data_IF_821348867890
#
_entry.id   IF_821348867890
#
_cell.length_a   1.000
_cell.length_b   1.000
_cell.length_c   1.000
_cell.angle_alpha   90.00
_cell.angle_beta   90.00
_cell.angle_gamma   90.00
#
_symmetry.space_group_name_H-M   'P 1'
#
loop_
_entity.id
_entity.type
_entity.pdbx_description
1 polymer ?
#
# COMPACT_ATOMS: atom_id res chain seq x y z
N UNK A 1 8.33 -0.26 -10.58
CA UNK A 1 7.12 -1.08 -10.80
C UNK A 1 5.99 -1.01 -10.48
N UNK A 2 5.00 -0.58 -11.30
CA UNK A 2 3.33 -0.60 -10.59
C UNK A 2 3.11 -1.69 -10.48
N UNK A 3 2.47 -2.50 -9.16
CA UNK A 3 1.70 -3.30 -9.28
C UNK A 3 0.24 -2.96 -10.03
N UNK A 4 -0.54 -2.20 -9.15
CA UNK A 4 -1.95 -1.50 -9.70
C UNK A 4 -1.67 -0.11 -9.84
N UNK A 5 -2.74 0.55 -10.12
CA UNK A 5 -3.08 2.34 -10.29
C UNK A 5 -2.64 2.30 -9.45
N UNK A 6 -3.03 1.86 -8.16
CA UNK A 6 -3.12 2.32 -6.75
C UNK A 6 -1.42 2.09 -5.69
N UNK A 7 -1.08 0.88 -6.22
CA UNK A 7 0.12 0.82 -5.41
C UNK A 7 1.51 0.57 -6.43
N UNK A 8 2.12 1.13 -6.40
CA UNK A 8 3.69 1.06 -6.92
C UNK A 8 5.17 0.41 -5.83
N UNK A 9 5.67 -0.60 -6.74
CA UNK A 9 6.63 -0.98 -5.53
C UNK A 9 7.88 -0.72 -6.21
N UNK A 10 8.79 0.05 -5.52
CA UNK A 10 10.16 0.86 -5.79
C UNK A 10 11.53 -0.30 -5.13
N UNK A 11 12.52 0.35 -5.72
CA UNK A 11 14.08 -0.27 -4.57
C UNK A 11 14.30 0.90 -3.94
N UNK A 12 14.04 1.10 -2.39
CA UNK A 12 15.24 2.39 -2.50
C UNK A 12 16.63 2.18 -1.51
N UNK A 13 17.80 2.42 -1.87
CA UNK A 13 19.09 2.00 -0.84
C UNK A 13 18.85 0.61 -0.84
N UNK A 14 18.55 -0.26 -1.92
CA UNK A 14 18.54 -1.93 -1.31
C UNK A 14 17.28 -2.19 -0.30
N UNK A 15 16.20 -1.32 -0.45
CA UNK A 15 15.32 -1.94 0.38
C UNK A 15 14.10 -1.40 -0.22
N UNK A 16 12.84 -2.71 -0.21
CA UNK A 16 11.93 -2.25 -0.72
C UNK A 16 10.95 -1.20 -0.37
N UNK A 17 10.29 -0.61 -1.28
CA UNK A 17 9.64 0.80 -0.64
C UNK A 17 8.31 0.74 -1.39
N UNK A 18 7.12 0.19 -1.12
CA UNK A 18 5.78 0.53 -1.65
C UNK A 18 5.19 1.60 -1.03
N UNK A 19 5.05 2.18 -2.71
CA UNK A 19 4.22 3.24 -2.37
C UNK A 19 2.75 3.48 -3.06
N UNK A 20 2.05 3.95 -1.87
CA UNK A 20 0.43 3.63 -1.90
C UNK A 20 -0.77 5.33 -2.32
N UNK A 21 -1.12 4.85 -2.78
CA UNK A 21 -2.31 6.28 -3.28
C UNK A 21 -3.26 6.81 -2.40
N UNK A 22 -3.84 5.68 -1.96
CA UNK A 22 -4.83 5.43 -0.92
C UNK A 22 -4.69 5.02 0.88
N UNK A 23 -5.03 6.14 1.21
CA UNK A 23 -4.69 5.96 3.09
C UNK A 23 -5.40 4.48 3.61
N UNK A 24 -6.73 4.34 3.17
CA UNK A 24 -7.20 3.13 3.62
C UNK A 24 -6.78 1.66 3.03
N UNK A 25 -5.75 1.81 1.74
CA UNK A 25 -5.32 0.52 0.75
C UNK A 25 -3.91 0.62 1.93
N UNK A 26 -3.65 1.99 2.01
CA UNK A 26 -2.31 1.54 2.96
C UNK A 26 -2.07 0.86 4.20
N UNK A 27 -3.36 1.22 5.30
CA UNK A 27 -3.77 0.92 6.57
C UNK A 27 -4.00 -0.68 6.17
N UNK A 28 -4.56 -1.01 5.27
CA UNK A 28 -4.86 -2.37 5.26
C UNK A 28 -3.68 -3.20 4.86
N UNK A 29 -2.96 -2.86 4.17
CA UNK A 29 -1.78 -3.42 3.77
C UNK A 29 -0.62 -3.22 4.89
N UNK A 30 -0.72 -2.02 5.83
CA UNK A 30 -0.04 -2.15 6.87
C UNK A 30 0.00 -3.57 7.93
N UNK A 31 -1.66 -3.59 8.03
CA UNK A 31 -1.98 -4.87 9.05
C UNK A 31 -2.04 -6.08 8.37
N UNK A 32 -1.96 -6.22 6.94
CA UNK A 32 -1.56 -7.35 6.35
C UNK A 32 -0.30 -8.08 6.06
N UNK A 33 0.68 -6.88 6.50
CA UNK A 33 1.83 -7.26 6.63
C UNK A 33 2.60 -7.61 7.98
N UNK A 34 1.82 -6.98 8.50
CA UNK A 34 2.56 -7.03 10.23
C UNK A 34 1.83 -8.41 10.31
N UNK A 35 0.56 -8.76 10.00
CA UNK A 35 0.12 -10.09 10.20
C UNK A 35 1.00 -11.19 9.77
N UNK A 36 1.83 -11.14 8.73
CA UNK A 36 3.01 -11.91 7.93
C UNK A 36 4.30 -11.60 9.05
N UNK A 37 4.46 -10.89 9.72
CA UNK A 37 5.47 -11.01 10.68
C UNK A 37 6.67 -9.85 10.47
N UNK A 38 6.03 -9.16 8.97
CA UNK A 38 6.42 -7.92 8.50
C UNK A 38 6.27 -6.58 9.12
N UNK A 39 7.28 -5.80 9.70
CA UNK A 39 6.82 -4.51 10.51
C UNK A 39 7.43 -3.75 9.18
N UNK A 40 6.37 -2.95 8.26
CA UNK A 40 7.25 -2.01 7.22
C UNK A 40 7.13 -0.56 8.38
N UNK A 41 7.98 0.20 7.85
CA UNK A 41 8.30 1.45 8.06
C UNK A 41 7.51 2.42 7.66
N UNK A 42 6.13 3.17 7.78
CA UNK A 42 5.84 4.02 7.41
C UNK A 42 6.58 5.67 7.86
N UNK A 43 6.85 5.64 5.74
CA UNK A 43 7.53 6.94 5.07
C UNK A 43 6.36 7.76 4.68
N UNK A 44 6.63 9.18 4.87
CA UNK A 44 5.72 10.20 4.65
C UNK A 44 6.76 11.63 3.45
N UNK A 45 7.29 11.49 2.53
CA UNK A 45 7.43 12.15 1.66
C UNK A 45 6.93 13.55 1.82
N UNK A 46 8.13 14.36 2.36
CA UNK A 46 7.72 15.57 2.96
C UNK A 46 7.35 16.52 1.71
N UNK A 47 7.77 16.29 0.40
CA UNK A 47 6.89 17.05 -1.09
C UNK A 47 5.62 16.48 -1.51
N UNK A 48 5.21 15.35 -0.33
CA UNK A 48 4.03 14.93 -1.13
C UNK A 48 3.21 14.22 0.29
N UNK A 49 2.41 14.91 1.02
CA UNK A 49 1.85 14.29 2.47
C UNK A 49 0.63 13.37 2.04
N UNK A 50 0.30 13.56 0.79
CA UNK A 50 -1.12 12.78 0.21
C UNK A 50 -0.51 11.33 -0.31
N UNK A 51 0.87 11.09 -0.60
CA UNK A 51 1.48 9.79 -0.88
C UNK A 51 1.80 9.07 0.29
N UNK A 52 1.30 7.74 0.61
CA UNK A 52 1.48 6.96 1.63
C UNK A 52 2.43 5.63 1.39
N UNK A 53 3.70 5.81 2.22
CA UNK A 53 4.69 4.81 1.58
C UNK A 53 5.07 4.05 2.72
N UNK A 54 4.97 2.76 2.37
CA UNK A 54 5.84 1.78 3.31
C UNK A 54 7.39 1.24 2.61
N UNK A 55 8.04 1.36 4.04
CA UNK A 55 9.76 1.19 3.70
C UNK A 55 9.82 -0.35 4.30
N UNK A 56 10.39 -1.29 3.81
CA UNK A 56 10.42 -2.68 4.44
C UNK A 56 11.91 -2.82 4.96
N UNK A 57 12.34 -3.35 5.67
CA UNK A 57 13.31 -4.22 6.27
C UNK A 57 14.27 -4.75 5.10
N UNK A 58 15.73 -4.41 5.34
CA UNK A 58 16.23 -4.90 4.23
C UNK A 58 16.49 -6.24 3.54
N UNK A 59 15.92 -7.01 4.86
CA UNK A 59 15.85 -8.82 5.33
C UNK A 59 14.35 -8.82 3.73
N UNK A 60 13.58 -8.14 3.78
CA UNK A 60 12.37 -8.22 2.96
C UNK A 60 12.72 -7.59 1.38
N UNK A 61 12.83 -8.78 0.27
CA UNK A 61 13.29 -8.24 -1.00
C UNK A 61 12.02 -8.06 -1.70
N UNK A 62 11.99 -6.82 -2.99
CA UNK A 62 10.84 -6.28 -3.35
C UNK A 62 9.65 -7.89 -4.40
N UNK A 63 10.60 -9.16 -4.22
CA UNK A 63 10.26 -9.87 -5.11
C UNK A 63 9.08 -10.62 -3.69
N UNK A 64 9.48 -10.89 -2.58
CA UNK A 64 9.04 -11.45 -1.19
C UNK A 64 7.62 -10.22 -1.23
N UNK A 65 7.79 -8.73 -1.35
CA UNK A 65 6.85 -8.11 -1.26
C UNK A 65 5.33 -8.32 -2.09
N UNK A 66 6.37 -8.47 -3.46
CA UNK A 66 5.41 -8.91 -4.66
C UNK A 66 4.52 -10.07 -4.49
N UNK A 67 5.30 -11.14 -3.97
CA UNK A 67 4.32 -12.36 -3.66
C UNK A 67 3.26 -12.18 -2.63
N UNK A 68 3.68 -11.03 -1.78
CA UNK A 68 2.28 -11.27 -0.60
C UNK A 68 1.11 -10.47 -1.51
N UNK A 69 1.87 -9.58 -1.77
CA UNK A 69 0.71 -8.66 -2.84
C UNK A 69 0.17 -9.31 -3.45
N UNK A 70 0.40 -10.56 -3.97
CA UNK A 70 -0.39 -11.72 -5.37
C UNK A 70 -1.20 -12.35 -4.29
N UNK A 71 -0.54 -12.61 -3.18
CA UNK A 71 -1.99 -13.18 -1.75
C UNK A 71 -3.09 -12.44 -1.72
N UNK A 72 -3.47 -11.11 -1.78
CA UNK A 72 -3.88 -10.16 -1.73
C UNK A 72 -4.88 -10.56 -2.63
N UNK A 73 -4.17 -10.20 -4.18
CA UNK A 73 -5.37 -10.09 -5.51
C UNK A 73 -5.30 -8.85 -5.85
N UNK A 74 -5.24 -8.62 -7.53
CA UNK A 74 -5.22 -7.25 -7.80
C UNK A 74 -6.94 -6.75 -7.31
N UNK A 75 -8.23 -7.73 -7.85
CA UNK A 75 -9.60 -7.60 -7.35
C UNK A 75 -9.33 -7.07 -5.94
N UNK A 76 -9.21 -7.50 -4.99
CA UNK A 76 -9.29 -6.79 -3.48
C UNK A 76 -8.88 -5.54 -3.40
N UNK A 77 -7.87 -5.42 -3.65
CA UNK A 77 -6.99 -4.38 -4.02
C UNK A 77 -8.05 -2.98 -4.53
N UNK A 78 -8.18 -3.59 -5.68
CA UNK A 78 -9.60 -2.55 -6.68
C UNK A 78 -10.92 -2.21 -5.82
N UNK A 79 -11.13 -3.42 -5.14
CA UNK A 79 -12.14 -3.66 -4.21
C UNK A 79 -12.12 -2.22 -2.97
N UNK A 80 -11.19 -2.69 -2.45
CA UNK A 80 -10.97 -1.71 -1.18
C UNK A 80 -10.57 -0.10 -1.93
N UNK A 81 -10.16 0.34 -2.66
CA UNK A 81 -10.00 1.46 -3.37
C UNK A 81 -11.24 1.70 -3.35
N UNK A 82 -12.42 0.64 -4.23
CA UNK A 82 -13.27 1.49 -5.12
C UNK A 82 -14.31 1.72 -4.20
N UNK A 83 -14.90 0.74 -2.98
CA UNK A 83 -15.48 0.84 -1.86
C UNK A 83 -15.21 2.39 -1.16
N UNK A 84 -14.19 2.82 -0.71
CA UNK A 84 -14.08 3.51 -0.09
C UNK A 84 -13.68 5.05 -0.50
N UNK A 85 -13.35 5.19 -2.27
CA UNK A 85 -13.62 6.02 -3.04
C UNK A 85 -15.36 6.11 -3.34
N UNK A 86 -15.91 5.05 -3.29
CA UNK A 86 -17.57 5.00 -2.99
C UNK A 86 -17.94 5.91 -1.62
N UNK A 87 -17.90 5.32 -0.87
CA UNK A 87 -18.32 5.97 0.58
C UNK A 87 -17.85 7.50 1.08
N UNK A 88 -16.90 8.00 0.33
CA UNK A 88 -16.68 9.56 -0.05
C UNK A 88 -17.92 10.49 -0.61
N UNK A 89 -18.47 9.45 -1.50
CA UNK A 89 -19.82 10.45 -2.12
C UNK A 89 -21.05 10.25 -1.59
N UNK A 90 -21.11 9.29 -0.62
CA UNK A 90 -22.58 9.36 0.11
C UNK A 90 -22.84 10.16 1.39
N UNK A 91 -22.06 11.04 1.81
CA UNK A 91 -22.62 11.28 2.93
C UNK A 91 -22.37 13.19 2.61
N UNK A 92 -23.77 13.88 1.64
CA UNK A 92 -23.73 14.94 1.28
C UNK A 92 -25.04 15.34 0.33
N UNK A 93 -26.58 14.65 1.19
CA UNK A 93 -27.56 15.27 0.88
C UNK A 93 -28.39 14.41 1.94
N UNK A 94 -28.87 15.33 3.07
CA UNK A 94 -29.85 15.06 3.45
C UNK A 94 -30.19 16.47 4.59
#
# INVERSE_FOLDING_TARGET
>A
MKFTEHVELSDWNGQCLLTVRDVELHDFLDDFFAGHGIEAQVVRPPNNPEQHQLLFPPAISTAAVYRLLSQVGLEEIDRIVRINSGASGAKGGA
#
